data_IF_766388476332
#
_entry.id   IF_766388476332
#
_cell.length_a   1.000
_cell.length_b   1.000
_cell.length_c   1.000
_cell.angle_alpha   90.00
_cell.angle_beta   90.00
_cell.angle_gamma   90.00
#
_symmetry.space_group_name_H-M   'P 1'
#
loop_
_entity.id
_entity.type
_entity.pdbx_description
1 polymer ?
#
# COMPACT_ATOMS: atom_id res chain seq x y z
N UNK A 1 -55.51 2.21 -23.37
CA UNK A 1 -56.02 1.16 -22.52
C UNK A 1 -55.50 1.25 -21.29
N UNK A 2 -56.16 1.33 -19.86
CA UNK A 2 -55.61 1.21 -18.34
C UNK A 2 -55.19 -0.32 -18.04
N UNK A 3 -54.05 -0.20 -17.63
CA UNK A 3 -54.30 -1.37 -16.42
C UNK A 3 -53.53 -0.86 -15.29
N UNK A 4 -54.02 -0.03 -14.18
CA UNK A 4 -53.32 0.17 -12.98
C UNK A 4 -53.74 -1.69 -12.57
N UNK A 5 -52.80 -2.03 -11.43
CA UNK A 5 -52.47 -2.83 -10.41
C UNK A 5 -51.60 -2.46 -9.08
N UNK A 6 -52.65 -1.57 -8.38
CA UNK A 6 -52.11 -1.61 -7.17
C UNK A 6 -52.36 -3.05 -6.44
N UNK A 7 -51.51 -3.49 -5.50
CA UNK A 7 -51.43 -3.11 -3.92
C UNK A 7 -50.23 -4.26 -3.34
N UNK A 8 -50.09 -4.05 -2.74
CA UNK A 8 -49.32 -4.82 -1.22
C UNK A 8 -48.90 -6.30 -1.20
N UNK A 9 -47.70 -6.13 -1.13
CA UNK A 9 -46.99 -6.88 0.21
C UNK A 9 -45.85 -6.47 0.51
N UNK A 10 -45.78 -6.33 2.35
CA UNK A 10 -44.87 -5.95 3.08
C UNK A 10 -43.78 -7.30 3.13
N UNK A 11 -42.47 -6.81 2.18
CA UNK A 11 -41.45 -7.75 2.43
C UNK A 11 -40.93 -7.03 4.03
N UNK A 12 -40.82 -7.38 4.84
CA UNK A 12 -39.98 -7.90 5.60
C UNK A 12 -38.45 -7.89 5.06
N UNK A 13 -37.84 -6.68 4.87
CA UNK A 13 -36.17 -7.09 4.63
C UNK A 13 -35.46 -8.13 5.36
N UNK A 14 -34.77 -8.82 5.51
CA UNK A 14 -34.15 -10.06 6.42
C UNK A 14 -33.21 -8.80 7.74
N UNK A 15 -33.62 -8.78 8.74
CA UNK A 15 -33.08 -8.04 9.34
C UNK A 15 -31.68 -8.01 9.85
N UNK A 16 -31.07 -9.82 8.98
CA UNK A 16 -29.82 -10.16 9.70
C UNK A 16 -28.69 -9.31 7.96
N UNK A 17 -29.58 -8.67 6.80
CA UNK A 17 -28.69 -8.01 5.81
C UNK A 17 -28.25 -6.56 6.46
N UNK A 18 -29.61 -6.37 7.09
CA UNK A 18 -29.93 -4.92 7.57
C UNK A 18 -28.50 -4.45 8.34
N UNK A 19 -28.60 -5.77 9.70
CA UNK A 19 -27.52 -5.67 10.41
C UNK A 19 -26.09 -5.94 10.20
N UNK A 20 -26.05 -6.34 8.93
CA UNK A 20 -24.63 -6.74 8.54
C UNK A 20 -23.96 -5.39 7.63
N UNK A 21 -24.61 -4.97 6.87
CA UNK A 21 -24.61 -3.47 6.29
C UNK A 21 -24.40 -2.26 7.66
N UNK A 22 -24.97 -2.50 8.60
CA UNK A 22 -24.87 -1.57 9.81
C UNK A 22 -23.25 -1.60 10.59
N UNK A 23 -22.93 -2.97 10.26
CA UNK A 23 -21.46 -3.45 11.18
C UNK A 23 -20.59 -3.15 10.01
N UNK A 24 -20.62 -3.48 8.88
CA UNK A 24 -19.41 -3.04 7.91
C UNK A 24 -19.62 -1.69 7.75
N UNK A 25 -20.62 -0.44 7.80
CA UNK A 25 -20.47 0.86 8.32
C UNK A 25 -20.16 1.36 9.18
N UNK A 26 -20.10 0.68 10.00
CA UNK A 26 -19.35 1.26 11.52
C UNK A 26 -18.06 0.51 11.87
N UNK A 27 -17.53 -0.56 11.15
CA UNK A 27 -16.16 -1.27 10.97
C UNK A 27 -15.13 -0.23 10.12
N UNK A 28 -15.83 0.21 8.81
CA UNK A 28 -15.53 1.18 7.99
C UNK A 28 -15.26 2.90 8.43
N UNK A 29 -16.09 3.15 9.99
CA UNK A 29 -16.44 4.05 10.31
C UNK A 29 -14.78 4.55 11.47
N UNK A 30 -14.79 3.50 11.64
CA UNK A 30 -13.47 2.77 12.94
C UNK A 30 -11.88 2.96 11.57
N UNK A 31 -12.17 2.39 10.75
CA UNK A 31 -10.78 2.42 9.70
C UNK A 31 -10.76 3.45 9.06
N UNK A 32 -11.61 4.22 8.70
CA UNK A 32 -11.47 5.75 8.59
C UNK A 32 -10.97 6.66 9.55
N UNK A 33 -11.88 6.73 10.62
CA UNK A 33 -11.55 7.54 11.78
C UNK A 33 -10.00 7.15 12.62
N UNK A 34 -9.68 6.17 12.33
CA UNK A 34 -8.37 5.41 12.73
C UNK A 34 -7.34 6.35 11.28
N UNK A 35 -7.57 6.06 10.12
CA UNK A 35 -6.41 6.41 8.73
C UNK A 35 -6.46 8.07 9.19
N UNK A 36 -7.20 8.87 9.79
CA UNK A 36 -7.61 10.12 9.54
C UNK A 36 -6.68 10.73 10.46
N UNK A 37 -6.43 9.83 11.90
CA UNK A 37 -5.90 10.10 13.36
C UNK A 37 -4.57 10.20 13.43
N UNK A 38 -3.85 9.08 12.26
CA UNK A 38 -2.27 8.64 11.90
C UNK A 38 -2.34 9.84 11.46
N UNK A 39 -2.39 10.20 10.56
CA UNK A 39 -2.25 11.25 9.47
C UNK A 39 -0.73 12.23 10.68
N UNK A 40 -1.47 12.55 11.85
CA UNK A 40 -1.21 13.72 12.87
C UNK A 40 -0.35 13.06 14.08
N UNK A 41 -1.10 11.75 14.46
CA UNK A 41 -0.72 11.43 15.95
C UNK A 41 -0.10 9.92 15.50
N UNK A 42 0.85 8.97 16.35
CA UNK A 42 1.19 7.72 15.98
C UNK A 42 0.10 6.95 17.09
N UNK A 43 -0.22 5.49 16.15
CA UNK A 43 -0.63 4.27 16.42
C UNK A 43 -0.07 3.68 18.01
N UNK A 44 1.19 4.09 18.53
CA UNK A 44 1.68 3.72 19.32
C UNK A 44 0.76 4.44 20.75
N UNK A 45 0.93 6.17 20.49
CA UNK A 45 0.16 7.00 21.45
C UNK A 45 -1.15 6.96 21.93
N UNK A 46 -2.00 6.63 20.17
CA UNK A 46 -3.62 6.27 20.06
C UNK A 46 -3.95 5.91 21.34
N UNK A 47 -5.13 6.16 22.04
CA UNK A 47 -5.85 5.21 22.82
C UNK A 47 -6.89 4.13 22.05
N UNK A 48 -7.68 3.68 22.03
CA UNK A 48 -9.08 2.84 21.71
C UNK A 48 -10.00 3.74 22.56
N UNK A 49 -10.44 4.34 23.39
CA UNK A 49 -11.41 5.55 23.52
C UNK A 49 -10.81 6.70 22.17
N UNK A 50 -10.12 7.06 21.81
CA UNK A 50 -9.53 7.76 20.91
C UNK A 50 -10.47 7.55 19.62
N UNK A 51 -10.04 6.11 19.17
CA UNK A 51 -10.21 5.53 17.68
C UNK A 51 -11.58 5.18 17.57
N UNK A 52 -12.16 4.90 19.13
CA UNK A 52 -13.76 4.72 19.29
C UNK A 52 -14.66 6.08 19.13
N UNK A 53 -13.86 6.85 19.50
CA UNK A 53 -14.32 8.72 19.48
C UNK A 53 -14.48 9.21 17.73
N UNK A 54 -13.35 8.89 17.26
CA UNK A 54 -13.50 9.57 16.22
C UNK A 54 -14.06 8.85 14.87
N UNK A 55 -14.75 7.76 15.53
CA UNK A 55 -15.77 7.02 14.76
C UNK A 55 -17.28 6.80 15.06
N UNK A 56 -17.14 8.26 16.19
CA UNK A 56 -18.85 8.38 16.43
C UNK A 56 -18.63 7.32 17.89
N UNK A 57 -18.37 6.14 18.06
CA UNK A 57 -18.62 5.20 18.82
C UNK A 57 -18.13 4.77 20.19
N UNK A 58 -18.69 4.12 21.12
CA UNK A 58 -18.30 3.32 22.80
C UNK A 58 -16.93 3.13 22.48
N UNK A 59 -16.06 2.75 23.72
CA UNK A 59 -15.26 1.51 24.09
C UNK A 59 -15.75 0.34 23.77
N UNK A 60 -16.72 0.10 24.16
CA UNK A 60 -17.54 -1.09 24.20
C UNK A 60 -17.75 -2.06 23.14
N UNK A 61 -17.98 -0.67 22.12
CA UNK A 61 -18.81 -0.87 21.04
C UNK A 61 -17.45 -1.21 19.72
N UNK A 62 -16.42 -0.55 20.44
CA UNK A 62 -15.10 -0.87 19.35
C UNK A 62 -14.99 -2.09 20.15
N UNK A 63 -14.81 -2.63 20.73
CA UNK A 63 -14.37 -4.05 21.01
C UNK A 63 -15.49 -4.93 20.58
N UNK A 64 -16.51 -4.78 19.66
CA UNK A 64 -17.44 -5.74 18.62
C UNK A 64 -16.10 -5.58 17.48
N UNK A 65 -15.59 -4.91 17.16
CA UNK A 65 -15.30 -4.99 16.16
C UNK A 65 -13.93 -5.44 15.93
N UNK A 66 -12.80 -4.89 16.73
CA UNK A 66 -11.46 -4.88 16.57
C UNK A 66 -11.16 -5.42 18.12
N UNK A 67 -10.29 -6.06 18.59
CA UNK A 67 -9.72 -7.00 19.95
C UNK A 67 -8.75 -5.85 20.08
N UNK A 68 -8.04 -5.29 19.19
CA UNK A 68 -6.92 -4.66 19.49
C UNK A 68 -6.72 -3.13 18.65
N UNK A 69 -6.24 -2.06 19.07
CA UNK A 69 -5.73 -1.00 17.91
C UNK A 69 -5.06 -1.49 16.88
N UNK A 70 -3.90 -2.76 16.93
CA UNK A 70 -3.07 -3.18 15.83
C UNK A 70 -4.26 -4.10 15.47
N UNK A 71 -5.14 -4.60 15.78
CA UNK A 71 -5.87 -4.92 14.60
C UNK A 71 -6.55 -4.38 13.23
N UNK A 72 -7.06 -3.03 13.83
CA UNK A 72 -7.12 -1.83 13.30
C UNK A 72 -6.40 -1.42 11.85
N UNK A 73 -4.78 -1.58 12.87
CA UNK A 73 -3.96 -1.34 11.83
C UNK A 73 -3.84 -1.88 10.89
N UNK A 74 -3.37 -3.38 11.32
CA UNK A 74 -3.83 -4.50 10.56
C UNK A 74 -4.41 -4.49 8.96
N UNK A 75 -5.93 -4.47 9.51
CA UNK A 75 -7.16 -3.97 8.45
C UNK A 75 -6.62 -3.04 7.65
N UNK A 76 -6.10 -1.67 8.25
CA UNK A 76 -5.93 -0.72 6.90
C UNK A 76 -4.46 -1.16 6.22
N UNK A 77 -3.32 -1.66 6.48
CA UNK A 77 -2.28 -2.15 5.88
C UNK A 77 -3.02 -3.14 4.90
N UNK A 78 -3.86 -3.65 4.82
CA UNK A 78 -4.78 -4.64 3.73
C UNK A 78 -5.20 -3.91 3.05
N UNK A 79 -5.75 -2.83 3.31
CA UNK A 79 -6.71 -2.10 2.88
C UNK A 79 -5.80 -1.60 1.55
N UNK A 80 -4.98 -0.92 1.92
CA UNK A 80 -3.64 -0.11 1.10
C UNK A 80 -2.57 -1.23 0.42
N UNK A 81 -2.50 -2.66 0.74
CA UNK A 81 -1.05 -3.36 0.19
C UNK A 81 -2.11 -3.32 -1.24
N UNK A 82 -3.29 -3.43 -1.52
CA UNK A 82 -3.83 -3.72 -3.50
C UNK A 82 -3.37 -2.80 -4.12
N UNK A 83 -3.25 -1.36 -3.27
CA UNK A 83 -3.00 -0.27 -4.51
C UNK A 83 -1.34 0.06 -4.54
N UNK A 84 -0.37 -0.80 -3.58
CA UNK A 84 0.44 -0.74 -3.71
C UNK A 84 1.64 -2.12 -4.90
N UNK A 85 0.40 -3.05 -4.95
CA UNK A 85 0.61 -4.32 -5.67
C UNK A 85 0.26 -3.62 -7.10
N UNK A 86 -0.64 -2.76 -7.34
CA UNK A 86 -1.29 -2.20 -8.31
C UNK A 86 -0.08 -1.39 -8.80
N UNK A 87 0.44 -0.36 -8.32
CA UNK A 87 1.25 0.43 -8.59
C UNK A 87 2.41 -0.14 -9.21
N UNK A 88 3.10 -1.17 -8.55
CA UNK A 88 4.02 -1.70 -8.57
C UNK A 88 3.99 -3.07 -10.03
N UNK A 89 2.85 -3.14 -10.44
CA UNK A 89 2.75 -4.17 -11.22
C UNK A 89 3.28 -4.56 -12.16
N UNK A 90 4.52 -2.80 -13.24
CA UNK A 90 5.11 -2.69 -14.50
C UNK A 90 6.27 -2.60 -14.10
N UNK A 91 7.05 -3.15 -12.51
CA UNK A 91 8.14 -4.01 -12.39
C UNK A 91 8.06 -5.53 -12.46
N UNK A 92 6.60 -5.98 -11.98
CA UNK A 92 6.90 -7.34 -12.14
C UNK A 92 6.23 -8.34 -12.95
N UNK A 93 5.00 -7.67 -13.96
CA UNK A 93 4.46 -7.91 -14.78
C UNK A 93 4.43 -7.07 -16.22
N UNK A 94 5.77 -6.51 -16.77
CA UNK A 94 6.30 -5.40 -17.61
C UNK A 94 6.17 -6.02 -18.99
N UNK A 95 4.48 -5.73 -19.67
CA UNK A 95 4.67 -6.33 -21.13
C UNK A 95 5.92 -6.34 -21.85
N UNK A 96 5.60 -7.38 -23.01
CA UNK A 96 6.76 -7.42 -24.52
C UNK A 96 6.39 -6.19 -24.34
N UNK A 97 7.93 -5.56 -25.56
CA UNK A 97 7.67 -4.49 -25.56
C UNK A 97 7.61 -3.37 -25.65
N UNK A 98 7.59 -3.56 -23.96
CA UNK A 98 7.72 -1.92 -22.86
C UNK A 98 9.26 -1.75 -22.35
N UNK A 99 9.88 -0.82 -23.09
CA UNK A 99 11.35 -0.43 -22.71
C UNK A 99 11.27 -0.72 -20.60
N UNK A 100 12.39 -1.10 -20.45
CA UNK A 100 12.68 -1.02 -18.93
C UNK A 100 12.56 0.22 -18.52
N UNK A 101 12.88 1.35 -18.93
CA UNK A 101 13.19 2.24 -18.86
C UNK A 101 11.52 3.23 -18.69
N UNK A 102 10.80 2.57 -19.86
CA UNK A 102 9.35 3.34 -19.28
C UNK A 102 8.70 2.47 -18.30
N UNK A 103 9.24 1.54 -17.84
CA UNK A 103 8.14 0.54 -17.07
C UNK A 103 8.55 1.07 -15.51
N UNK A 104 9.88 1.25 -14.98
CA UNK A 104 10.41 1.43 -13.88
C UNK A 104 9.73 3.01 -13.84
N UNK A 105 10.06 3.81 -14.44
CA UNK A 105 9.82 5.50 -14.12
C UNK A 105 8.12 5.22 -14.17
N UNK A 106 7.31 4.65 -14.68
CA UNK A 106 5.83 4.77 -14.46
C UNK A 106 5.60 3.83 -13.07
N UNK A 107 6.01 3.05 -12.58
CA UNK A 107 5.99 2.60 -11.20
C UNK A 107 6.37 2.76 -10.14
N UNK A 108 7.47 3.28 -10.45
CA UNK A 108 8.07 4.06 -9.18
C UNK A 108 7.27 5.33 -8.94
N UNK A 109 6.69 6.08 -10.13
CA UNK A 109 5.52 7.47 -10.07
C UNK A 109 4.58 6.68 -9.29
N UNK A 110 3.93 5.88 -9.68
CA UNK A 110 2.57 5.27 -9.12
C UNK A 110 2.69 4.99 -7.50
N UNK A 111 3.82 4.26 -7.60
CA UNK A 111 4.40 4.15 -6.04
C UNK A 111 4.54 4.90 -5.17
N UNK A 112 5.14 6.27 -5.48
CA UNK A 112 5.76 7.59 -5.26
C UNK A 112 4.30 7.94 -4.70
N UNK A 113 3.04 8.40 -5.83
CA UNK A 113 1.72 8.62 -5.31
C UNK A 113 1.08 7.92 -4.55
N UNK A 114 1.10 6.63 -4.59
CA UNK A 114 0.15 6.14 -3.39
C UNK A 114 1.04 6.00 -2.16
N UNK A 115 2.10 6.12 -1.93
CA UNK A 115 2.84 6.53 -0.53
C UNK A 115 2.56 7.67 -0.30
N UNK A 116 1.93 9.00 -0.96
CA UNK A 116 2.19 10.06 -0.82
C UNK A 116 0.79 10.40 -0.39
N UNK A 117 -0.42 9.59 -0.16
CA UNK A 117 -1.59 8.85 0.11
C UNK A 117 -1.40 8.51 1.05
N UNK A 118 -0.96 7.12 0.84
CA UNK A 118 -1.05 5.93 2.56
C UNK A 118 0.10 6.12 3.38
N UNK A 119 1.04 6.93 3.13
CA UNK A 119 2.62 6.96 3.64
C UNK A 119 2.55 7.34 5.03
N UNK A 120 1.52 7.40 5.79
CA UNK A 120 1.32 7.63 7.44
C UNK A 120 0.58 6.21 7.83
N UNK A 121 0.08 5.38 7.10
CA UNK A 121 -0.26 4.19 7.44
C UNK A 121 0.92 2.85 7.47
N UNK A 122 1.69 3.01 5.93
CA UNK A 122 2.82 1.77 5.79
C UNK A 122 3.96 2.49 6.84
N UNK A 123 4.24 3.37 7.08
CA UNK A 123 5.07 4.19 8.24
C UNK A 123 4.66 3.20 9.78
N UNK A 124 3.49 3.89 9.95
CA UNK A 124 3.16 3.11 11.46
C UNK A 124 3.09 1.70 11.22
N UNK A 125 2.26 1.05 10.40
CA UNK A 125 3.11 -0.90 10.17
C UNK A 125 4.77 -0.95 10.66
N UNK A 126 5.24 -0.03 9.56
CA UNK A 126 6.88 -0.53 9.91
C UNK A 126 7.52 -0.76 11.44
N UNK A 127 6.40 0.80 12.14
CA UNK A 127 7.54 0.90 13.32
C UNK A 127 6.59 0.46 14.59
N UNK A 128 5.53 -0.19 13.67
CA UNK A 128 4.74 -1.19 14.83
C UNK A 128 5.23 -3.04 14.21
N UNK A 129 5.57 -3.14 13.54
CA UNK A 129 6.07 -4.69 13.25
C UNK A 129 6.72 -5.19 13.88
N UNK A 130 7.72 -4.94 14.69
CA UNK A 130 8.86 -5.34 15.42
C UNK A 130 8.59 -5.19 17.13
N UNK A 131 7.72 -4.61 17.31
CA UNK A 131 6.79 -5.01 18.47
C UNK A 131 5.55 -5.91 18.33
N UNK A 132 4.95 -6.17 17.60
CA UNK A 132 3.37 -6.65 17.36
C UNK A 132 3.92 -8.17 16.64
N UNK A 133 3.68 -9.28 16.79
CA UNK A 133 3.94 -10.45 16.37
C UNK A 133 2.94 -10.61 15.35
N UNK A 134 1.79 -10.51 15.58
CA UNK A 134 0.90 -10.76 14.48
C UNK A 134 0.70 -9.72 13.29
N UNK A 135 1.05 -8.58 13.62
CA UNK A 135 1.23 -7.40 12.08
C UNK A 135 2.50 -8.02 11.91
N UNK A 136 3.67 -8.33 12.66
CA UNK A 136 5.06 -8.55 11.76
C UNK A 136 4.77 -9.55 10.75
N UNK A 137 4.26 -10.71 11.02
CA UNK A 137 3.86 -11.89 10.32
C UNK A 137 2.95 -11.54 9.17
N UNK A 138 1.92 -10.34 9.40
CA UNK A 138 1.41 -10.11 8.18
C UNK A 138 2.28 -9.25 7.21
N UNK A 139 3.11 -8.37 7.78
CA UNK A 139 4.15 -7.25 7.49
C UNK A 139 5.39 -8.23 6.28
N UNK A 140 5.50 -9.51 6.76
CA UNK A 140 6.83 -10.34 6.61
C UNK A 140 6.20 -11.17 4.98
N UNK A 141 4.46 -11.02 5.37
CA UNK A 141 3.81 -11.86 4.22
C UNK A 141 3.85 -10.70 2.76
N UNK A 142 3.52 -9.74 3.27
CA UNK A 142 3.13 -8.85 2.26
C UNK A 142 4.85 -8.70 1.19
N UNK A 143 5.53 -8.15 2.29
CA UNK A 143 7.17 -7.88 1.98
C UNK A 143 7.35 -9.22 0.70
N UNK A 144 7.36 -10.19 1.20
CA UNK A 144 7.49 -11.23 0.98
C UNK A 144 6.96 -11.92 -0.65
N UNK A 145 6.01 -11.39 -0.64
CA UNK A 145 5.00 -11.40 -1.85
C UNK A 145 5.68 -10.40 -3.10
N UNK A 146 5.76 -9.21 -2.57
CA UNK A 146 6.58 -7.95 -3.74
C UNK A 146 8.10 -8.78 -3.92
N UNK A 147 8.99 -9.16 -3.13
CA UNK A 147 10.21 -9.85 -3.16
C UNK A 147 10.28 -11.13 -4.22
N UNK A 148 8.93 -11.24 -4.24
CA UNK A 148 9.35 -13.04 -4.90
C UNK A 148 8.67 -12.34 -6.37
N UNK A 149 7.70 -11.35 -6.56
CA UNK A 149 7.37 -11.17 -7.37
C UNK A 149 8.44 -9.91 -8.30
N UNK A 150 9.03 -9.50 -7.62
CA UNK A 150 10.21 -8.31 -8.27
C UNK A 150 11.33 -9.73 -8.88
N UNK A 151 11.86 -11.09 -7.81
CA UNK A 151 12.69 -11.67 -7.96
C UNK A 151 12.54 -12.42 -9.22
N UNK A 152 10.98 -12.89 -9.52
CA UNK A 152 10.75 -13.54 -11.17
C UNK A 152 10.98 -12.96 -11.81
N UNK A 153 10.77 -11.40 -12.11
CA UNK A 153 10.62 -10.45 -13.31
C UNK A 153 12.14 -10.32 -13.56
N UNK A 154 13.44 -9.91 -12.53
CA UNK A 154 14.86 -10.17 -12.75
C UNK A 154 14.98 -11.74 -13.62
N UNK A 155 14.70 -12.28 -13.05
CA UNK A 155 15.12 -13.59 -13.51
C UNK A 155 14.95 -14.05 -14.90
N UNK A 156 13.13 -13.60 -15.16
CA UNK A 156 12.99 -13.50 -16.16
C UNK A 156 13.56 -12.52 -17.59
N UNK A 157 14.12 -11.58 -17.08
CA UNK A 157 14.43 -10.34 -18.01
C UNK A 157 15.80 -10.63 -18.12
N UNK A 158 16.55 -11.20 -17.16
CA UNK A 158 17.48 -11.92 -17.72
C UNK A 158 18.06 -13.47 -18.50
N UNK A 159 16.79 -13.96 -18.30
CA UNK A 159 16.94 -15.76 -19.02
C UNK A 159 16.57 -15.01 -20.58
N UNK A 160 16.37 -13.70 -20.79
CA UNK A 160 15.93 -13.13 -21.99
C UNK A 160 16.89 -12.42 -22.58
N UNK A 161 17.82 -11.76 -21.98
CA UNK A 161 19.32 -10.99 -22.33
C UNK A 161 18.67 -9.58 -22.02
N UNK A 162 17.76 -9.33 -21.37
CA UNK A 162 17.15 -7.67 -21.55
C UNK A 162 17.76 -6.92 -20.35
N UNK A 163 17.95 -7.86 -19.24
CA UNK A 163 18.40 -7.68 -18.21
C UNK A 163 19.85 -8.16 -17.87
N UNK A 164 20.81 -7.34 -16.81
CA UNK A 164 22.22 -7.69 -16.56
C UNK A 164 22.08 -8.76 -15.87
N UNK A 165 23.44 -9.79 -16.08
CA UNK A 165 24.44 -10.33 -14.75
C UNK A 165 24.04 -9.77 -13.90
N UNK A 166 23.96 -10.53 -12.33
CA UNK A 166 24.51 -9.63 -11.14
C UNK A 166 24.55 -10.27 -9.98
N UNK A 167 24.15 -10.00 -8.49
CA UNK A 167 23.75 -11.22 -7.42
C UNK A 167 22.70 -11.44 -7.67
N UNK A 168 22.19 -12.44 -6.87
CA UNK A 168 21.23 -13.22 -7.14
C UNK A 168 19.66 -12.61 -6.93
N UNK A 169 18.84 -12.97 -7.93
CA UNK A 169 17.37 -11.84 -7.93
C UNK A 169 17.34 -11.23 -7.02
N UNK A 170 16.77 -12.63 -5.97
CA UNK A 170 16.32 -12.31 -4.92
C UNK A 170 16.89 -11.29 -3.47
N UNK A 171 18.42 -11.63 -3.68
CA UNK A 171 18.79 -10.28 -2.87
C UNK A 171 18.90 -9.23 -3.56
N UNK A 172 19.11 -8.80 -4.59
CA UNK A 172 18.54 -7.48 -5.39
C UNK A 172 17.22 -7.00 -5.32
N UNK A 173 15.97 -7.64 -5.05
CA UNK A 173 15.00 -7.38 -5.07
C UNK A 173 14.85 -6.63 -3.30
N UNK A 174 15.15 -7.95 -2.55
CA UNK A 174 15.64 -7.34 -0.90
C UNK A 174 15.85 -6.03 -1.16
N UNK A 175 17.15 -5.87 -1.44
CA UNK A 175 18.00 -4.27 -1.24
C UNK A 175 16.96 -3.26 -1.83
N UNK A 176 16.63 -3.47 -3.14
CA UNK A 176 15.69 -2.64 -4.03
C UNK A 176 14.39 -1.90 -3.00
N UNK A 177 13.97 -3.12 -2.89
CA UNK A 177 12.52 -2.82 -2.00
C UNK A 177 12.91 -1.98 -0.59
N UNK A 178 13.82 -2.69 -0.12
CA UNK A 178 14.31 -2.04 1.31
C UNK A 178 14.43 -0.75 1.39
N UNK A 179 15.24 -0.26 0.04
CA UNK A 179 15.84 0.90 -0.01
C UNK A 179 14.56 1.89 -0.33
N UNK A 180 13.78 1.49 -1.44
CA UNK A 180 12.25 2.34 -1.87
C UNK A 180 11.62 2.51 -0.73
N UNK A 181 11.30 1.42 0.16
CA UNK A 181 10.44 1.67 1.15
C UNK A 181 10.75 2.93 2.34
N UNK A 182 11.91 2.45 3.00
CA UNK A 182 12.66 3.14 3.41
C UNK A 182 12.79 4.78 2.91
N UNK A 183 12.66 5.31 1.24
CA UNK A 183 13.08 6.72 1.00
C UNK A 183 11.63 7.34 1.04
N UNK A 184 10.77 6.29 0.84
CA UNK A 184 9.23 6.45 0.85
C UNK A 184 8.66 7.10 1.78
N UNK A 185 9.21 5.93 3.14
CA UNK A 185 8.82 6.73 4.40
C UNK A 185 9.34 7.78 4.75
N UNK A 186 10.44 8.07 4.23
CA UNK A 186 11.61 9.77 4.93
C UNK A 186 10.29 11.00 3.97
N UNK A 187 10.17 10.51 2.72
CA UNK A 187 9.65 11.39 1.93
C UNK A 187 7.86 11.99 2.39
N UNK A 188 7.36 10.47 2.87
CA UNK A 188 5.80 10.97 3.39
C UNK A 188 5.95 11.48 4.68
N UNK A 189 7.06 11.74 5.87
CA UNK A 189 6.99 12.22 6.89
C UNK A 189 7.57 13.70 6.57
N UNK A 190 7.95 14.18 5.25
CA UNK A 190 8.73 15.35 4.89
C UNK A 190 9.92 15.33 5.62
N UNK A 191 10.83 14.64 5.91
CA UNK A 191 11.99 14.73 6.42
C UNK A 191 13.04 15.42 5.60
N UNK A 192 13.82 16.43 6.68
CA UNK A 192 15.15 16.88 5.95
C UNK A 192 16.05 16.02 5.55
N UNK A 193 16.00 15.02 5.49
CA UNK A 193 17.00 13.89 5.27
C UNK A 193 16.58 13.24 4.23
N UNK A 194 15.13 13.49 3.63
CA UNK A 194 14.58 12.33 2.61
C UNK A 194 15.25 13.10 1.29
N UNK A 195 14.65 11.91 -0.02
CA UNK A 195 14.93 12.61 -1.39
C UNK A 195 13.94 13.66 -1.10
N UNK A 196 14.29 14.98 -1.93
CA UNK A 196 12.94 15.46 -2.04
C UNK A 196 11.92 15.06 -3.75
N UNK A 197 10.43 15.50 -3.26
CA UNK A 197 9.83 14.36 -3.93
C UNK A 197 9.56 14.99 -5.52
N UNK A 198 10.62 16.01 -6.22
CA UNK A 198 10.88 16.31 -7.28
C UNK A 198 12.48 15.13 -7.73
N UNK A 199 12.44 14.68 -6.67
CA UNK A 199 13.76 14.03 -7.72
C UNK A 199 13.84 12.46 -6.97
N UNK A 200 12.76 12.08 -6.52
CA UNK A 200 12.28 11.02 -5.79
C UNK A 200 12.56 9.59 -7.44
N UNK A 201 11.07 10.22 -8.33
CA UNK A 201 11.12 9.70 -9.13
C UNK A 201 12.37 9.16 -10.44
N UNK A 202 13.34 10.31 -10.30
CA UNK A 202 14.75 10.20 -11.21
C UNK A 202 15.46 9.31 -10.29
N UNK A 203 15.51 9.55 -8.89
CA UNK A 203 16.62 9.18 -8.49
C UNK A 203 16.11 7.29 -8.40
N UNK A 204 15.36 6.67 -7.72
CA UNK A 204 15.14 5.46 -7.07
C UNK A 204 14.76 4.99 -8.81
N UNK A 205 14.55 5.66 -10.13
CA UNK A 205 14.61 5.04 -11.07
C UNK A 205 15.78 4.34 -11.45
N UNK A 206 16.94 5.07 -11.50
CA UNK A 206 17.94 5.45 -12.05
C UNK A 206 18.79 4.29 -11.37
N UNK A 207 18.37 4.31 -9.97
CA UNK A 207 19.37 2.81 -9.44
C UNK A 207 18.66 1.63 -9.82
N UNK A 208 17.55 1.07 -9.55
CA UNK A 208 16.43 0.38 -10.75
C UNK A 208 17.22 0.13 -12.29
N UNK A 209 17.30 0.96 -12.70
CA UNK A 209 17.98 0.72 -14.46
C UNK A 209 19.17 0.56 -14.59
N UNK A 210 19.95 0.91 -13.57
CA UNK A 210 21.39 0.83 -13.49
C UNK A 210 22.24 -0.77 -13.26
N UNK A 211 20.97 -0.55 -12.25
CA UNK A 211 21.48 -2.33 -11.35
C UNK A 211 20.89 -3.62 -11.41
N UNK A 212 19.88 -3.15 -12.26
CA UNK A 212 19.12 -4.61 -12.93
C UNK A 212 19.52 -4.79 -14.14
N UNK A 213 19.52 -3.45 -15.41
CA UNK A 213 19.31 -3.55 -16.59
C UNK A 213 20.56 -3.01 -17.17
N UNK A 214 21.43 -2.62 -16.14
CA UNK A 214 22.75 -1.86 -16.46
C UNK A 214 22.31 -0.20 -18.23
N UNK A 215 21.50 0.04 -17.44
CA UNK A 215 20.67 1.25 -18.02
C UNK A 215 21.19 2.46 -17.51
N UNK A 216 21.42 3.53 -18.41
CA UNK A 216 21.10 5.07 -18.06
C UNK A 216 19.28 5.59 -17.84
N UNK A 217 19.33 6.41 -16.82
CA UNK A 217 18.22 7.20 -17.12
C UNK A 217 18.43 8.15 -17.95
N UNK A 218 17.19 8.10 -18.93
CA UNK A 218 17.41 9.56 -19.66
C UNK A 218 16.71 10.71 -19.78
N UNK A 219 15.63 10.43 -18.42
CA UNK A 219 14.71 11.32 -18.00
C UNK A 219 13.59 11.30 -19.25
N UNK A 220 12.51 11.23 -18.76
CA UNK A 220 11.32 12.12 -19.52
C UNK A 220 11.60 13.60 -19.82
N UNK A 221 12.66 14.02 -20.36
CA UNK A 221 13.37 15.56 -21.34
C UNK A 221 12.24 15.42 -22.32
N UNK A 222 11.17 15.86 -22.36
CA UNK A 222 11.08 16.90 -23.43
C UNK A 222 10.80 17.58 -23.19
N UNK A 223 11.37 18.77 -23.78
CA UNK A 223 11.59 20.06 -23.85
C UNK A 223 12.71 20.82 -24.03
N UNK A 224 13.41 20.99 -25.09
CA UNK A 224 12.71 21.83 -26.27
C UNK A 224 13.78 21.23 -27.27
#
# INVERSE_FOLDING_TARGET
MAASFSNGLNGTEPRAGRRNLKGDMREQAILQGAYETLRTESMRTVSIDDLAKSAGLSRSSFYFYFESKWQVLSALLSSVTDDVFVASSMIFERPAGIPPEAAIEHAVSEVTAVWERHGHILREVGDAAAAEPALQAQWDKILGRFIKAASVAIERDRSTGVAIDGPPARALAVALIWMGERNLGLMSMRSANAIPTEHMVETVTTVWLRTVFGLEYAGTTNHA
#
